data_IF_258751553910
#
_entry.id   IF_258751553910
#
_cell.length_a   1.000
_cell.length_b   1.000
_cell.length_c   1.000
_cell.angle_alpha   90.00
_cell.angle_beta   90.00
_cell.angle_gamma   90.00
#
_symmetry.space_group_name_H-M   'P 1'
#
loop_
_entity.id
_entity.type
_entity.pdbx_description
1 polymer ?
#
# COMPACT_ATOMS: atom_id res chain seq x y z
N UNK A 1 54.92 -30.09 -6.72
CA UNK A 1 53.63 -30.93 -7.23
C UNK A 1 52.70 -30.24 -6.08
N UNK A 2 52.80 -30.61 -4.78
CA UNK A 2 51.92 -30.33 -3.50
C UNK A 2 51.56 -28.80 -2.98
N UNK A 3 52.45 -28.26 -2.87
CA UNK A 3 52.98 -26.56 -2.57
C UNK A 3 51.81 -25.56 -3.66
N UNK A 4 51.97 -25.93 -4.90
CA UNK A 4 51.24 -25.02 -6.34
C UNK A 4 49.48 -25.84 -6.04
N UNK A 5 49.31 -27.19 -5.58
CA UNK A 5 48.07 -26.86 -5.76
C UNK A 5 46.78 -26.91 -4.67
N UNK A 6 48.26 -26.84 -3.29
CA UNK A 6 47.44 -25.76 -2.02
C UNK A 6 47.40 -24.43 -2.32
N UNK A 7 48.17 -23.99 -3.01
CA UNK A 7 48.04 -22.20 -3.49
C UNK A 7 46.77 -21.95 -4.46
N UNK A 8 46.65 -23.02 -5.41
CA UNK A 8 45.72 -23.28 -6.09
C UNK A 8 44.05 -23.09 -5.36
N UNK A 9 44.29 -24.13 -4.64
CA UNK A 9 42.94 -24.59 -3.45
C UNK A 9 42.31 -22.94 -2.67
N UNK A 10 43.70 -22.16 -2.24
CA UNK A 10 43.58 -21.31 -1.40
C UNK A 10 42.89 -20.52 -2.14
N UNK A 11 43.31 -20.02 -3.08
CA UNK A 11 42.64 -18.77 -4.16
C UNK A 11 41.42 -18.99 -4.64
N UNK A 12 41.03 -20.29 -4.78
CA UNK A 12 39.67 -20.90 -5.07
C UNK A 12 38.84 -20.49 -3.99
N UNK A 13 39.16 -20.99 -2.66
CA UNK A 13 38.22 -20.70 -1.36
C UNK A 13 37.98 -19.24 -1.30
N UNK A 14 39.43 -18.25 -1.44
CA UNK A 14 39.15 -16.97 -1.50
C UNK A 14 38.15 -16.59 -2.31
N UNK A 15 38.14 -16.78 -3.48
CA UNK A 15 37.18 -16.02 -4.76
C UNK A 15 36.17 -16.66 -4.30
N UNK A 16 35.81 -17.84 -4.19
CA UNK A 16 34.76 -18.19 -3.14
C UNK A 16 33.97 -17.59 -2.11
N UNK A 17 34.65 -17.38 -1.11
CA UNK A 17 34.14 -16.48 0.21
C UNK A 17 33.92 -15.28 -0.76
N UNK A 18 35.03 -14.32 -1.59
CA UNK A 18 34.78 -12.75 -1.76
C UNK A 18 32.94 -13.24 -2.59
N UNK A 19 32.81 -13.78 -3.60
CA UNK A 19 31.49 -13.48 -4.41
C UNK A 19 30.47 -14.09 -3.32
N UNK A 20 30.60 -15.06 -2.29
CA UNK A 20 29.51 -14.86 -1.38
C UNK A 20 29.50 -13.68 -0.34
N UNK A 21 30.76 -12.85 -0.17
CA UNK A 21 30.46 -11.61 0.52
C UNK A 21 29.46 -10.84 -0.04
N UNK A 22 30.25 -10.96 -1.73
CA UNK A 22 29.43 -9.69 -2.52
C UNK A 22 27.78 -10.13 -2.89
N UNK A 23 27.29 -11.52 -3.11
CA UNK A 23 25.40 -11.29 -2.92
C UNK A 23 25.21 -10.92 -1.59
N UNK A 24 26.03 -11.89 -0.32
CA UNK A 24 25.32 -11.84 0.91
C UNK A 24 24.88 -9.72 0.60
N UNK A 25 26.11 -8.95 0.57
CA UNK A 25 25.86 -7.46 0.33
C UNK A 25 24.94 -7.09 -0.47
N UNK A 26 24.53 -7.95 -1.76
CA UNK A 26 23.35 -7.31 -2.27
C UNK A 26 22.63 -7.34 -2.16
N UNK A 27 22.16 -8.50 -1.38
CA UNK A 27 21.15 -8.69 -0.78
C UNK A 27 20.35 -8.13 0.15
N UNK A 28 21.36 -7.79 0.95
CA UNK A 28 20.91 -6.93 2.01
C UNK A 28 20.81 -5.44 1.75
N UNK A 29 21.78 -5.31 0.34
CA UNK A 29 21.46 -3.45 0.06
C UNK A 29 19.83 -3.52 -0.48
N UNK A 30 19.78 -4.57 -1.83
CA UNK A 30 18.43 -4.62 -2.19
C UNK A 30 17.29 -4.19 -1.40
N UNK A 31 17.00 -4.75 -0.43
CA UNK A 31 15.53 -4.10 0.82
C UNK A 31 16.05 -3.10 1.40
N UNK A 32 16.94 -2.55 1.49
CA UNK A 32 17.35 -0.89 2.26
C UNK A 32 17.14 0.04 1.00
N UNK A 33 17.71 -0.67 -0.28
CA UNK A 33 17.40 0.71 -1.51
C UNK A 33 15.80 0.69 -1.42
N UNK A 34 14.99 -0.66 -1.83
CA UNK A 34 13.82 -0.41 -1.81
C UNK A 34 12.84 0.40 -1.08
N UNK A 35 13.27 -0.05 0.34
CA UNK A 35 12.66 1.09 1.09
C UNK A 35 12.74 2.42 0.93
N UNK A 36 14.24 2.97 0.91
CA UNK A 36 14.56 4.31 0.71
C UNK A 36 13.77 4.99 -0.34
N UNK A 37 13.42 4.07 -1.47
CA UNK A 37 12.48 4.93 -2.66
C UNK A 37 11.40 4.81 -2.30
N UNK A 38 11.03 3.88 -1.49
CA UNK A 38 9.06 4.32 -1.58
C UNK A 38 9.32 4.95 0.08
N UNK A 39 9.86 5.30 0.87
CA UNK A 39 9.84 6.18 1.80
C UNK A 39 9.74 7.33 1.54
N UNK A 40 10.76 7.94 0.21
CA UNK A 40 10.92 8.96 -0.09
C UNK A 40 10.22 9.76 -1.18
N UNK A 41 8.98 8.54 -1.29
CA UNK A 41 7.84 9.30 -2.29
C UNK A 41 7.21 10.38 -1.83
N UNK A 42 7.16 11.29 -2.57
CA UNK A 42 6.11 12.69 -2.32
C UNK A 42 4.69 12.06 -2.23
N UNK A 43 4.52 12.08 -0.89
CA UNK A 43 2.93 12.26 -0.58
C UNK A 43 1.64 12.83 -1.45
N UNK A 44 2.08 14.19 -2.20
CA UNK A 44 1.86 14.97 -2.13
C UNK A 44 0.90 15.88 -1.41
N UNK A 45 0.48 17.12 -1.99
CA UNK A 45 -0.71 17.92 -0.82
C UNK A 45 -1.80 18.23 -1.42
N UNK A 46 -2.87 18.52 -0.33
CA UNK A 46 -4.15 18.27 -0.42
C UNK A 46 -4.62 19.63 -1.47
N UNK A 47 -4.94 19.61 -2.21
CA UNK A 47 -5.32 20.91 -3.43
C UNK A 47 -6.46 20.90 -3.65
N UNK A 48 -8.14 21.87 -2.40
CA UNK A 48 -8.98 22.14 -2.93
C UNK A 48 -9.74 22.76 -3.98
N UNK A 49 -8.95 23.37 -5.12
CA UNK A 49 -9.28 23.87 -6.35
C UNK A 49 -9.10 22.64 -7.37
N UNK A 50 -9.08 21.36 -7.37
CA UNK A 50 -8.71 20.21 -7.41
C UNK A 50 -9.70 19.38 -7.64
N UNK A 51 -10.46 18.83 -8.07
CA UNK A 51 -11.62 17.32 -8.04
C UNK A 51 -10.99 16.19 -8.46
N UNK A 52 -10.72 15.36 -7.52
CA UNK A 52 -10.01 14.19 -7.85
C UNK A 52 -11.21 13.42 -8.09
N UNK A 53 -10.69 12.13 -9.13
CA UNK A 53 -11.89 11.12 -9.76
C UNK A 53 -12.39 10.27 -8.74
N UNK A 54 -11.67 9.66 -7.55
CA UNK A 54 -12.23 9.00 -6.30
C UNK A 54 -11.56 9.15 -5.45
N UNK A 55 -12.18 8.39 -4.28
CA UNK A 55 -11.26 8.85 -2.67
C UNK A 55 -10.90 6.91 -2.84
N UNK A 56 -9.73 6.55 -2.79
CA UNK A 56 -9.42 5.43 -2.51
C UNK A 56 -9.61 4.75 -0.70
N UNK A 57 -10.04 3.82 -0.65
CA UNK A 57 -9.97 3.98 0.98
C UNK A 57 -9.41 2.47 1.16
N UNK A 58 -8.79 1.89 1.33
CA UNK A 58 -7.93 0.76 1.66
C UNK A 58 -8.20 0.40 3.05
N UNK A 59 -9.13 -1.19 2.56
CA UNK A 59 -9.41 -1.84 3.72
C UNK A 59 -7.95 -1.59 5.44
N UNK A 60 -8.69 -2.15 6.51
CA UNK A 60 -7.90 -2.58 7.08
C UNK A 60 -8.01 -3.42 8.51
N UNK A 61 -8.99 -4.45 8.44
CA UNK A 61 -9.71 -5.16 8.94
C UNK A 61 -11.34 -5.07 9.55
N UNK A 62 -11.52 -5.84 10.47
CA UNK A 62 -13.21 -6.09 10.79
C UNK A 62 -12.60 -6.24 12.35
N UNK A 63 -13.16 -5.85 13.42
CA UNK A 63 -13.84 -6.47 14.81
C UNK A 63 -14.30 -7.55 14.67
N UNK A 64 -14.20 -8.54 15.92
CA UNK A 64 -15.03 -10.04 15.99
C UNK A 64 -16.51 -9.70 15.50
N UNK A 65 -16.78 -8.48 15.76
CA UNK A 65 -18.63 -8.32 15.90
C UNK A 65 -18.96 -8.02 14.21
N UNK A 66 -18.33 -8.12 13.44
CA UNK A 66 -17.97 -7.76 12.16
C UNK A 66 -18.58 -6.24 11.61
N UNK A 67 -17.62 -5.28 12.78
CA UNK A 67 -17.72 -3.69 12.44
C UNK A 67 -16.28 -2.90 12.41
N UNK A 68 -16.37 -2.35 11.28
CA UNK A 68 -14.83 -1.84 11.05
C UNK A 68 -13.71 -1.75 12.42
N UNK A 69 -12.27 -2.35 12.22
CA UNK A 69 -11.39 -1.67 13.27
C UNK A 69 -11.51 -0.44 13.82
N UNK A 70 -10.46 0.38 14.58
CA UNK A 70 -10.72 1.83 15.09
C UNK A 70 -9.59 1.99 13.66
N UNK A 71 -8.72 1.34 13.40
CA UNK A 71 -7.85 1.96 12.35
C UNK A 71 -8.75 1.91 10.86
N UNK A 72 -9.80 1.01 10.51
CA UNK A 72 -10.72 1.28 9.12
C UNK A 72 -11.91 1.87 9.14
N UNK A 73 -12.30 2.35 10.76
CA UNK A 73 -13.16 3.59 10.77
C UNK A 73 -12.22 4.57 10.58
N UNK A 74 -11.36 4.71 11.40
CA UNK A 74 -10.63 6.33 10.95
C UNK A 74 -9.78 6.68 9.49
N UNK A 75 -9.79 5.60 8.79
CA UNK A 75 -9.96 5.95 7.24
C UNK A 75 -11.58 6.10 6.51
N UNK A 76 -12.42 5.72 7.38
CA UNK A 76 -13.81 6.00 6.96
C UNK A 76 -14.54 7.19 6.97
N UNK A 77 -13.81 7.91 8.11
CA UNK A 77 -14.26 8.89 8.53
C UNK A 77 -13.36 10.30 7.73
N UNK A 78 -11.85 10.12 7.51
CA UNK A 78 -11.18 10.78 6.34
C UNK A 78 -11.89 10.53 5.18
N UNK A 79 -12.39 9.66 4.89
CA UNK A 79 -12.60 9.79 3.11
C UNK A 79 -14.24 10.40 3.68
N UNK A 80 -15.09 10.29 4.89
CA UNK A 80 -16.26 10.88 4.05
C UNK A 80 -16.08 12.07 4.80
N UNK A 81 -15.36 13.14 5.19
CA UNK A 81 -14.81 14.31 5.68
C UNK A 81 -14.24 14.81 3.95
N UNK A 82 -13.48 14.02 3.29
CA UNK A 82 -13.27 14.04 1.86
C UNK A 82 -14.23 14.89 1.12
N UNK A 83 -15.20 13.67 1.02
CA UNK A 83 -16.09 13.56 0.38
C UNK A 83 -17.04 14.94 0.62
N UNK A 84 -17.76 15.26 1.64
CA UNK A 84 -18.36 16.02 1.73
C UNK A 84 -17.60 17.64 1.97
N UNK A 85 -16.53 17.45 1.49
CA UNK A 85 -15.20 18.56 1.06
C UNK A 85 -15.76 18.92 -0.58
N UNK A 86 -16.19 18.06 -0.65
CA UNK A 86 -16.28 17.98 -2.53
C UNK A 86 -15.14 17.43 -3.37
N UNK A 87 -14.02 16.84 -2.70
CA UNK A 87 -12.80 16.32 -2.87
C UNK A 87 -13.23 15.94 -4.53
N UNK A 88 -14.02 14.59 -3.95
CA UNK A 88 -14.41 13.82 -5.50
C UNK A 88 -15.55 13.23 -5.26
N UNK A 89 -16.52 12.96 -5.73
CA UNK A 89 -18.29 12.69 -6.28
C UNK A 89 -17.94 10.93 -5.90
N UNK A 90 -16.75 10.62 -5.99
CA UNK A 90 -16.90 8.70 -5.88
C UNK A 90 -15.68 8.39 -4.52
N UNK A 91 -16.29 7.33 -3.81
CA UNK A 91 -15.51 6.37 -2.53
C UNK A 91 -15.28 5.39 -3.60
N UNK A 92 -14.29 4.83 -3.45
CA UNK A 92 -13.92 3.51 -3.86
C UNK A 92 -13.78 3.36 -2.58
N UNK A 93 -14.35 1.72 -1.66
CA UNK A 93 -14.55 1.30 -0.79
C UNK A 93 -13.14 -0.67 -1.34
N UNK A 94 -12.11 -0.44 -1.07
CA UNK A 94 -11.15 -1.66 -1.91
C UNK A 94 -10.60 -2.32 0.15
N UNK A 95 -10.77 -3.32 -0.41
CA UNK A 95 -11.12 -4.72 0.68
C UNK A 95 -11.19 -5.84 0.25
N UNK A 96 -10.85 -6.86 1.58
CA UNK A 96 -10.97 -8.39 1.21
C UNK A 96 -12.55 -8.65 1.36
N UNK A 97 -12.60 -9.72 0.41
CA UNK A 97 -14.20 -10.36 0.74
C UNK A 97 -14.53 -11.76 0.25
N UNK A 98 -13.24 -12.08 0.58
CA UNK A 98 -12.79 -13.65 0.14
C UNK A 98 -13.51 -15.07 0.89
N UNK A 99 -14.29 -14.75 1.78
CA UNK A 99 -14.40 -15.68 2.87
C UNK A 99 -16.12 -15.33 3.18
N UNK A 100 -16.75 -16.26 3.43
CA UNK A 100 -18.17 -16.38 3.74
C UNK A 100 -18.84 -15.70 5.12
N UNK A 101 -17.66 -15.65 6.05
CA UNK A 101 -17.90 -14.59 7.07
C UNK A 101 -17.54 -13.70 7.16
N UNK A 102 -16.19 -13.28 6.49
CA UNK A 102 -15.41 -11.84 5.79
C UNK A 102 -15.66 -11.52 4.90
N UNK A 103 -16.49 -10.10 4.82
CA UNK A 103 -16.38 -9.29 4.05
C UNK A 103 -16.49 -7.81 4.44
N UNK A 104 -15.13 -7.51 4.43
CA UNK A 104 -14.49 -5.98 4.90
C UNK A 104 -15.53 -4.62 3.90
N UNK A 105 -15.86 -5.01 2.38
CA UNK A 105 -16.08 -4.08 2.21
C UNK A 105 -17.81 -3.99 2.26
N UNK A 106 -18.60 -4.93 2.51
CA UNK A 106 -19.81 -4.36 2.76
C UNK A 106 -20.02 -3.94 4.52
N UNK A 107 -19.04 -4.20 5.07
CA UNK A 107 -18.75 -3.25 6.12
C UNK A 107 -18.08 -1.77 6.27
N UNK A 108 -17.83 -1.58 5.48
CA UNK A 108 -17.10 -0.36 4.92
C UNK A 108 -18.04 0.52 4.51
N UNK A 109 -19.05 -0.37 3.18
CA UNK A 109 -20.32 0.64 2.57
C UNK A 109 -21.26 0.91 4.04
N UNK A 110 -21.62 -0.39 4.33
CA UNK A 110 -22.56 0.62 5.59
C UNK A 110 -22.11 1.27 6.47
N UNK A 111 -21.11 1.26 6.74
CA UNK A 111 -20.61 2.48 7.83
C UNK A 111 -20.71 3.88 6.79
N UNK A 112 -20.55 3.79 5.54
CA UNK A 112 -20.06 5.51 4.88
C UNK A 112 -21.88 5.72 4.83
N UNK A 113 -22.61 4.90 4.39
CA UNK A 113 -24.11 4.79 4.31
C UNK A 113 -24.81 5.21 5.56
N UNK A 114 -24.12 4.60 7.31
CA UNK A 114 -24.67 5.48 8.11
C UNK A 114 -24.58 6.68 8.31
N UNK A 115 -22.94 7.26 8.11
CA UNK A 115 -22.86 8.28 8.14
C UNK A 115 -23.04 9.75 7.21
N UNK A 116 -23.82 9.09 6.30
CA UNK A 116 -24.99 10.23 5.11
C UNK A 116 -24.30 10.17 3.76
N UNK A 117 -23.13 9.11 3.59
CA UNK A 117 -22.66 8.86 1.75
C UNK A 117 -23.69 8.96 1.35
N UNK A 118 -23.99 8.49 0.23
CA UNK A 118 -25.10 8.13 -1.11
C UNK A 118 -24.39 7.14 -1.32
N UNK A 119 -25.55 6.07 -1.57
CA UNK A 119 -25.37 4.39 -2.09
C UNK A 119 -24.76 4.64 -3.36
N UNK A 120 -24.67 5.62 -4.12
CA UNK A 120 -24.62 5.85 -5.52
C UNK A 120 -22.93 6.33 -5.74
N UNK A 121 -22.67 6.54 -4.97
CA UNK A 121 -21.11 7.71 -4.40
C UNK A 121 -20.20 6.44 -4.50
N UNK A 122 -20.83 5.20 -3.49
CA UNK A 122 -19.95 4.09 -3.27
C UNK A 122 -19.53 3.18 -4.41
N UNK A 123 -18.41 3.04 -4.66
CA UNK A 123 -17.84 1.61 -5.58
C UNK A 123 -17.33 0.86 -4.76
N UNK A 124 -17.63 -0.57 -4.81
CA UNK A 124 -17.36 -1.72 -3.92
C UNK A 124 -15.74 -2.20 -4.81
N UNK A 125 -14.86 -2.67 -4.65
CA UNK A 125 -13.87 -3.44 -5.08
C UNK A 125 -13.53 -4.38 -3.46
N UNK A 126 -13.72 -5.61 -3.73
CA UNK A 126 -13.72 -7.09 -2.74
C UNK A 126 -13.28 -7.85 -3.48
N UNK A 127 -11.86 -7.31 -4.21
CA UNK A 127 -10.48 -8.16 -4.41
C UNK A 127 -9.25 -7.09 -4.45
N UNK A 128 -9.78 -6.61 -3.35
CA UNK A 128 -8.24 -5.55 -2.71
C UNK A 128 -7.48 -6.55 -1.60
N UNK A 129 -7.23 -7.55 -1.77
CA UNK A 129 -6.09 -8.53 -0.98
C UNK A 129 -4.88 -7.85 -0.35
N UNK A 130 -4.57 -6.90 -1.23
CA UNK A 130 -3.30 -6.51 -1.18
C UNK A 130 -3.29 -5.02 -1.63
N UNK A 131 -2.70 -4.10 -1.32
CA UNK A 131 -2.39 -2.91 -1.67
C UNK A 131 -2.05 -2.40 -3.16
N UNK A 132 -1.74 -3.39 -3.67
CA UNK A 132 -0.82 -3.25 -5.31
C UNK A 132 -2.40 -3.85 -5.91
N UNK A 133 -2.97 -5.00 -5.53
CA UNK A 133 -4.07 -5.17 -6.32
C UNK A 133 -5.02 -4.27 -6.01
N UNK A 134 -5.25 -3.61 -4.88
CA UNK A 134 -6.18 -2.26 -4.61
C UNK A 134 -6.41 -1.25 -6.00
N UNK A 135 -4.59 -1.01 -5.90
CA UNK A 135 -4.67 0.26 -6.76
C UNK A 135 -4.73 -0.46 -8.35
N UNK A 136 -4.42 -1.69 -8.45
CA UNK A 136 -4.49 -2.06 -10.08
C UNK A 136 -5.79 -2.37 -10.53
N UNK A 137 -6.69 -3.03 -9.56
CA UNK A 137 -8.53 -2.73 -9.79
C UNK A 137 -8.93 -1.33 -9.98
N UNK A 138 -9.05 -0.45 -9.21
CA UNK A 138 -8.86 0.54 -9.69
C UNK A 138 -8.23 1.36 -11.39
N UNK A 139 -7.12 0.78 -11.20
CA UNK A 139 -6.40 0.71 -12.97
C UNK A 139 -7.00 0.48 -14.15
N UNK A 140 -7.94 -0.83 -13.89
CA UNK A 140 -8.10 -1.53 -14.99
C UNK A 140 -9.94 -0.99 -15.35
N UNK A 141 -10.57 -0.76 -13.87
CA UNK A 141 -11.82 -0.24 -13.93
C UNK A 141 -11.93 0.75 -15.12
N UNK A 142 -10.88 1.63 -15.39
CA UNK A 142 -10.51 2.50 -16.21
C UNK A 142 -11.30 3.80 -16.17
N UNK A 143 -11.10 4.76 -15.91
CA UNK A 143 -11.56 6.55 -15.81
C UNK A 143 -11.51 6.83 -14.83
N UNK A 144 -10.11 6.55 -13.37
CA UNK A 144 -9.34 7.30 -13.06
C UNK A 144 -8.32 7.72 -13.09
N UNK A 145 -7.83 8.89 -12.63
CA UNK A 145 -6.37 9.17 -13.12
C UNK A 145 -6.19 9.89 -12.00
N UNK A 146 -6.93 11.48 -11.63
CA UNK A 146 -6.26 12.17 -10.40
C UNK A 146 -7.26 11.82 -9.20
N UNK A 147 -6.56 10.97 -7.63
CA UNK A 147 -6.97 10.32 -6.90
C UNK A 147 -6.50 10.63 -5.61
N UNK A 148 -7.65 10.24 -4.64
CA UNK A 148 -7.17 10.30 -3.34
C UNK A 148 -6.57 8.78 -2.41
N UNK A 149 -5.83 8.56 -1.95
CA UNK A 149 -5.57 7.59 -1.42
C UNK A 149 -5.76 7.37 0.45
N UNK A 150 -6.63 6.68 0.89
CA UNK A 150 -6.73 7.22 2.60
C UNK A 150 -6.61 5.93 2.89
N UNK A 151 -5.17 6.54 3.75
CA UNK A 151 -4.78 4.97 4.96
C UNK A 151 -3.73 5.74 5.86
N UNK A 152 -3.21 4.48 6.80
CA UNK A 152 -2.75 5.78 7.74
C UNK A 152 -1.15 5.68 7.29
N UNK A 153 -0.27 6.54 7.54
CA UNK A 153 1.23 7.52 7.77
C UNK A 153 1.94 6.18 7.16
N UNK A 154 1.99 5.58 8.24
CA UNK A 154 3.75 4.37 7.76
C UNK A 154 3.19 3.36 6.59
N UNK A 155 1.84 3.30 5.95
CA UNK A 155 1.78 2.56 4.59
C UNK A 155 1.29 3.25 3.51
N UNK A 156 1.22 4.79 3.44
CA UNK A 156 0.55 5.75 2.59
C UNK A 156 1.92 5.93 1.51
N UNK A 157 3.11 5.98 2.41
CA UNK A 157 4.02 5.93 1.20
C UNK A 157 3.99 4.88 0.15
N UNK A 158 4.18 3.25 0.65
CA UNK A 158 3.60 2.83 -0.14
C UNK A 158 2.57 2.54 -1.43
N UNK A 159 1.23 3.00 -0.69
CA UNK A 159 0.38 3.35 -1.34
C UNK A 159 0.05 4.29 -1.98
N UNK A 160 1.21 5.63 -2.45
CA UNK A 160 1.58 6.67 -3.11
C UNK A 160 2.46 5.78 -4.21
N UNK A 161 3.17 5.15 -3.90
CA UNK A 161 4.37 4.66 -4.50
C UNK A 161 3.84 3.76 -6.08
N UNK A 162 2.81 2.67 -5.18
CA UNK A 162 2.74 1.58 -6.65
C UNK A 162 1.49 2.60 -7.20
N UNK A 163 0.79 3.58 -6.87
CA UNK A 163 -0.18 4.49 -7.69
C UNK A 163 0.43 5.00 -8.52
N UNK A 164 1.71 5.94 -8.20
CA UNK A 164 2.28 6.36 -8.87
C UNK A 164 3.24 5.66 -10.28
N UNK A 165 3.69 4.79 -10.05
CA UNK A 165 4.19 4.12 -10.89
C UNK A 165 3.08 3.12 -11.70
N UNK A 166 1.98 3.41 -11.66
CA UNK A 166 0.98 2.58 -12.00
C UNK A 166 0.41 3.86 -13.16
N UNK A 167 0.85 5.13 -12.93
CA UNK A 167 0.82 6.69 -13.92
C UNK A 167 -0.73 7.18 -13.31
N UNK A 168 -0.61 7.11 -12.05
CA UNK A 168 -1.74 7.98 -11.18
C UNK A 168 -1.27 9.15 -11.13
N UNK A 169 -2.25 10.56 -11.38
CA UNK A 169 -2.23 11.23 -9.94
C UNK A 169 -2.18 11.39 -8.77
N UNK A 170 -1.39 11.39 -7.58
CA UNK A 170 -2.46 10.86 -6.40
C UNK A 170 -1.69 11.93 -5.05
N UNK A 171 -2.65 11.99 -4.17
CA UNK A 171 -2.62 12.50 -2.95
C UNK A 171 -3.15 11.74 -2.03
N UNK A 172 -2.56 11.33 -1.16
CA UNK A 172 -2.21 10.71 0.15
C UNK A 172 -2.67 11.36 1.26
N UNK A 173 -4.31 11.02 2.05
CA UNK A 173 -4.70 11.08 2.90
C UNK A 173 -4.19 10.21 4.05
N UNK A 174 -3.82 11.08 5.58
CA UNK A 174 -3.26 10.18 6.42
C UNK A 174 -4.27 10.37 7.67
N UNK A 175 -4.70 9.25 7.53
CA UNK A 175 -5.79 8.65 8.18
C UNK A 175 -5.64 8.23 9.52
N UNK A 176 -4.37 8.87 10.34
CA UNK A 176 -3.81 8.08 11.53
C UNK A 176 -4.46 9.39 12.46
N UNK A 177 -6.01 8.96 13.24
CA UNK A 177 -6.33 9.69 13.73
C UNK A 177 -5.92 9.68 15.41
N UNK A 178 -5.67 8.58 15.59
CA UNK A 178 -5.03 8.10 17.06
C UNK A 178 -3.74 7.69 16.71
N UNK A 179 -3.66 6.41 17.85
CA UNK A 179 -2.55 6.05 18.43
C UNK A 179 -3.09 4.75 18.44
N UNK A 180 -2.42 3.13 17.45
CA UNK A 180 -2.78 2.07 17.64
C UNK A 180 -2.26 0.84 18.17
N UNK A 181 -2.33 -0.23 18.69
CA UNK A 181 -1.88 -0.80 19.45
C UNK A 181 -0.78 -1.69 18.65
N UNK A 182 0.32 -2.53 18.44
CA UNK A 182 0.97 -3.08 18.03
C UNK A 182 1.79 -2.64 16.65
N UNK A 183 1.70 -1.15 16.72
CA UNK A 183 2.43 -0.70 15.53
C UNK A 183 3.40 -0.98 15.19
N UNK A 184 4.72 -1.48 16.13
CA UNK A 184 6.13 -2.01 15.67
C UNK A 184 6.22 -3.19 14.60
N UNK A 185 5.15 -3.96 15.15
CA UNK A 185 5.01 -5.20 14.30
C UNK A 185 4.46 -4.81 13.08
N UNK A 186 3.67 -4.02 12.66
CA UNK A 186 3.29 -3.30 11.32
C UNK A 186 4.30 -2.59 10.79
N UNK A 187 5.33 -1.63 10.97
CA UNK A 187 6.33 -1.21 11.12
C UNK A 187 7.53 -1.81 10.41
N UNK A 188 7.68 -3.42 10.74
CA UNK A 188 8.45 -4.22 10.75
C UNK A 188 7.82 -5.31 9.59
N UNK A 189 6.32 -5.30 8.91
CA UNK A 189 5.79 -5.92 8.40
C UNK A 189 5.68 -4.84 7.06
N UNK A 190 5.73 -3.88 7.00
CA UNK A 190 5.84 -2.82 6.10
C UNK A 190 7.03 -2.60 5.40
N UNK A 191 8.18 -2.84 6.17
CA UNK A 191 10.00 -2.74 5.92
C UNK A 191 9.46 -4.27 4.38
N UNK A 192 9.44 -5.65 4.51
CA UNK A 192 8.91 -6.71 3.54
C UNK A 192 7.89 -6.27 2.57
N UNK A 193 6.48 -5.73 3.17
CA UNK A 193 5.93 -5.44 2.10
C UNK A 193 6.16 -4.06 0.60
N UNK A 194 6.69 -3.31 1.23
CA UNK A 194 7.94 -1.83 0.66
C UNK A 194 8.79 -2.66 -0.20
N UNK A 195 9.41 -3.60 0.39
CA UNK A 195 10.84 -4.44 -0.45
C UNK A 195 9.50 -5.14 -2.02
N UNK A 196 8.90 -6.01 -1.33
CA UNK A 196 7.72 -6.56 -2.43
C UNK A 196 7.23 -5.68 -3.60
N UNK A 197 6.53 -5.25 -3.49
CA UNK A 197 5.61 -3.87 -4.16
C UNK A 197 6.57 -3.03 -5.00
N UNK A 198 7.71 -2.30 -4.33
CA UNK A 198 8.68 -2.21 -4.92
C UNK A 198 9.08 -2.94 -6.79
N UNK A 199 9.30 -4.04 -6.31
CA UNK A 199 9.77 -4.76 -7.28
C UNK A 199 8.30 -5.25 -8.46
N UNK A 200 6.94 -5.17 -7.82
CA UNK A 200 5.86 -5.57 -8.12
C UNK A 200 5.72 -4.07 -9.32
N UNK A 201 5.25 -3.01 -8.69
CA UNK A 201 5.44 -1.84 -9.55
C UNK A 201 6.11 -1.74 -10.51
N UNK A 202 7.66 -1.76 -10.08
CA UNK A 202 8.50 -1.88 -11.40
C UNK A 202 7.99 -2.75 -12.99
N UNK A 203 8.13 -3.91 -12.20
CA UNK A 203 7.08 -5.26 -12.92
C UNK A 203 6.15 -4.30 -13.93
N UNK A 204 5.31 -3.77 -13.50
CA UNK A 204 3.88 -3.41 -14.14
C UNK A 204 3.98 -2.32 -15.58
N UNK A 205 5.58 -1.55 -15.32
CA UNK A 205 6.02 -0.83 -16.32
C UNK A 205 6.57 -1.26 -17.99
N UNK A 206 6.43 -2.82 -18.03
CA UNK A 206 7.36 -3.89 -18.55
C UNK A 206 5.70 -4.12 -19.53
#
# INVERSE_FOLDING_TARGET
MRKKRIKVLIFALVGVLCAAAILFGALCAVPIVANLVVCGTDIGQYNSDVRYDCILVLGAGLRSDGTPSDMLADRLDVAIDLYNRGASPVIVLSGDRSGEDYDEVTSMRRYCITNGIPSEAIVEDGKGYSTYESVLNIKNDGGYKDIIIVTQKYHLYRAVYIAKEMGFTVYGADAALRTYRGQIFRDIREVAARTKDFFMAMAYKE
#
